data_IF_544832309905
#
_entry.id   IF_544832309905
#
_cell.length_a   1.000
_cell.length_b   1.000
_cell.length_c   1.000
_cell.angle_alpha   90.00
_cell.angle_beta   90.00
_cell.angle_gamma   90.00
#
_symmetry.space_group_name_H-M   'P 1'
#
loop_
_entity.id
_entity.type
_entity.pdbx_description
1 polymer ?
#
# COMPACT_ATOMS: atom_id res chain seq x y z
N UNK A 1 4.55 11.47 -10.97
CA UNK A 1 4.23 11.40 -10.15
C UNK A 1 5.31 11.76 -9.28
N UNK A 2 6.60 11.22 -9.18
CA UNK A 2 7.69 12.16 -8.24
C UNK A 2 8.00 13.38 -8.62
N UNK A 3 8.50 13.51 -10.13
CA UNK A 3 8.95 14.83 -10.42
C UNK A 3 7.34 16.26 -10.06
N UNK A 4 6.85 16.06 -9.58
CA UNK A 4 5.75 16.61 -9.32
C UNK A 4 5.73 16.80 -7.51
N UNK A 5 6.35 15.46 -6.80
CA UNK A 5 5.84 15.17 -4.80
C UNK A 5 7.15 15.32 -4.82
N UNK A 6 8.22 14.66 -4.90
CA UNK A 6 9.54 14.89 -4.80
C UNK A 6 10.11 15.12 -3.05
N UNK A 7 9.70 17.12 -3.17
CA UNK A 7 10.30 18.41 -2.59
C UNK A 7 9.18 18.56 -1.32
N UNK A 8 7.68 17.89 -1.71
CA UNK A 8 6.95 18.19 -1.12
C UNK A 8 6.58 16.95 -0.60
N UNK A 9 6.35 15.57 -0.97
CA UNK A 9 5.60 14.93 -0.10
C UNK A 9 5.97 14.09 0.95
N UNK A 10 5.49 13.96 2.32
CA UNK A 10 5.67 13.55 3.78
C UNK A 10 7.10 12.55 3.57
N UNK A 11 7.75 12.99 4.52
CA UNK A 11 8.55 11.54 4.48
C UNK A 11 8.19 10.50 5.38
N UNK A 12 7.41 11.17 6.62
CA UNK A 12 6.80 10.31 7.75
C UNK A 12 5.29 10.41 7.51
N UNK A 13 4.81 9.19 7.87
CA UNK A 13 3.34 8.79 8.04
C UNK A 13 2.92 7.96 8.75
N UNK A 14 1.59 8.32 10.04
CA UNK A 14 1.45 7.24 10.74
C UNK A 14 -0.41 7.40 11.09
N UNK A 15 -1.09 6.51 10.64
CA UNK A 15 -2.57 6.18 10.64
C UNK A 15 -2.72 5.05 11.53
N UNK A 16 -3.76 4.77 11.86
CA UNK A 16 -4.95 3.78 12.57
C UNK A 16 -6.00 3.56 11.35
N UNK A 17 -6.21 2.19 11.00
CA UNK A 17 -6.79 1.78 10.39
C UNK A 17 -7.37 0.64 10.63
N UNK A 18 -8.90 0.84 10.26
CA UNK A 18 -10.20 -0.34 10.05
C UNK A 18 -9.84 -0.96 9.31
N UNK A 19 -9.47 -2.04 9.39
CA UNK A 19 -9.56 -3.24 8.55
C UNK A 19 -10.73 -3.99 8.34
N UNK A 20 -11.51 -4.71 7.14
CA UNK A 20 -12.80 -5.50 7.23
C UNK A 20 -12.71 -6.33 5.97
N UNK A 21 -12.58 -7.56 6.74
CA UNK A 21 -12.77 -8.92 5.65
C UNK A 21 -14.14 -9.36 5.73
N UNK A 22 -14.48 -9.31 4.54
CA UNK A 22 -15.94 -9.50 4.25
C UNK A 22 -15.66 -11.03 3.72
N UNK A 23 -16.16 -12.07 4.15
CA UNK A 23 -16.24 -13.30 4.00
C UNK A 23 -17.44 -13.82 2.99
N UNK A 24 -16.70 -15.08 2.34
CA UNK A 24 -18.28 -15.69 1.51
C UNK A 24 -19.43 -15.93 2.20
N UNK A 25 -19.55 -15.76 3.41
CA UNK A 25 -20.80 -16.29 4.13
C UNK A 25 -21.79 -15.13 4.62
N UNK A 26 -21.32 -14.10 4.01
CA UNK A 26 -22.15 -12.71 4.53
C UNK A 26 -21.43 -11.78 6.14
N UNK A 27 -20.55 -12.90 6.33
CA UNK A 27 -20.25 -11.80 7.36
C UNK A 27 -18.87 -11.28 7.33
N UNK A 28 -18.89 -10.35 8.68
CA UNK A 28 -17.25 -9.72 7.98
C UNK A 28 -16.79 -9.86 9.69
N UNK A 29 -15.54 -9.75 9.36
CA UNK A 29 -14.29 -9.44 10.61
C UNK A 29 -13.93 -8.22 10.46
N UNK A 30 -14.24 -7.43 11.86
CA UNK A 30 -13.38 -6.06 11.72
C UNK A 30 -12.34 -5.95 12.68
N UNK A 31 -11.16 -5.35 12.20
CA UNK A 31 -9.85 -5.50 13.24
C UNK A 31 -9.38 -3.93 13.04
N UNK A 32 -8.77 -3.26 13.94
CA UNK A 32 -7.86 -2.24 14.17
C UNK A 32 -6.50 -2.88 13.88
N UNK A 33 -5.73 -2.02 12.97
CA UNK A 33 -4.47 -2.06 12.88
C UNK A 33 -4.16 -0.38 13.13
N UNK A 34 -2.30 -0.36 13.15
CA UNK A 34 -1.61 0.63 13.47
C UNK A 34 -0.91 0.70 12.66
N UNK A 35 -0.01 2.10 11.91
CA UNK A 35 0.94 1.72 11.03
C UNK A 35 1.44 3.09 10.81
N UNK A 36 2.91 2.92 10.73
CA UNK A 36 3.82 3.95 10.31
C UNK A 36 4.66 3.50 9.64
N UNK A 37 5.02 4.48 8.83
CA UNK A 37 5.83 3.92 7.26
C UNK A 37 6.98 5.42 7.17
N UNK A 38 7.92 5.29 6.72
CA UNK A 38 9.34 6.28 6.57
C UNK A 38 9.39 5.85 5.25
N UNK A 39 9.30 6.64 4.34
CA UNK A 39 9.12 6.76 3.37
C UNK A 39 10.44 7.15 2.61
N UNK A 40 11.45 6.14 1.10
CA UNK A 40 10.62 5.07 0.97
C UNK A 40 11.34 4.22 1.68
N UNK A 41 10.58 2.80 1.27
CA UNK A 41 10.88 1.35 1.76
C UNK A 41 10.33 0.76 3.13
N UNK A 42 9.75 1.73 4.20
CA UNK A 42 9.67 1.37 5.33
C UNK A 42 8.16 1.37 5.70
N UNK A 43 7.62 0.27 5.81
CA UNK A 43 6.23 0.14 7.05
C UNK A 43 6.49 -0.92 7.56
N UNK A 44 5.41 -0.24 9.05
CA UNK A 44 5.33 -0.72 9.79
C UNK A 44 3.78 -1.19 10.69
N UNK A 45 3.00 -2.12 10.72
CA UNK A 45 1.91 -2.81 10.73
C UNK A 45 1.95 -3.41 11.61
N UNK A 46 0.79 -2.82 13.42
CA UNK A 46 0.62 -3.82 13.92
C UNK A 46 -1.02 -3.99 13.75
N UNK A 47 -1.11 -5.33 14.06
CA UNK A 47 -2.10 -5.67 14.19
C UNK A 47 -2.86 -5.89 15.56
N UNK A 48 -4.39 -5.13 15.88
CA UNK A 48 -4.86 -4.97 17.71
C UNK A 48 -3.92 -4.43 18.59
N UNK A 49 -3.78 -4.59 19.40
CA UNK A 49 -3.00 -3.77 20.43
C UNK A 49 -1.55 -3.90 19.75
N UNK A 50 -0.38 -3.02 19.95
CA UNK A 50 0.65 -3.00 19.55
C UNK A 50 1.51 -3.66 20.83
N UNK A 51 1.14 -3.87 21.87
CA UNK A 51 1.86 -4.89 22.84
C UNK A 51 1.49 -6.50 22.91
N UNK A 52 0.38 -6.97 22.01
CA UNK A 52 0.25 -8.14 21.44
C UNK A 52 1.08 -9.07 20.58
N UNK A 53 1.93 -7.45 20.02
CA UNK A 53 3.34 -8.13 19.08
C UNK A 53 2.58 -8.96 17.86
N UNK A 54 1.54 -8.60 17.31
CA UNK A 54 1.28 -9.34 16.27
C UNK A 54 1.22 -8.11 14.56
N UNK A 55 1.66 -8.51 13.57
CA UNK A 55 1.72 -7.58 12.50
C UNK A 55 3.23 -7.75 11.80
N UNK A 56 3.53 -6.73 10.82
CA UNK A 56 4.56 -6.80 9.45
C UNK A 56 5.37 -5.79 9.31
N UNK A 57 6.27 -6.29 9.38
CA UNK A 57 7.53 -5.28 8.81
C UNK A 57 7.93 -4.59 7.81
N UNK A 58 7.76 -4.10 7.02
CA UNK A 58 8.21 -4.45 5.37
C UNK A 58 9.24 -3.10 5.40
N UNK A 59 10.68 -3.58 5.32
CA UNK A 59 11.68 -3.26 5.08
C UNK A 59 12.85 -3.41 3.90
N UNK A 60 12.45 -2.27 3.04
CA UNK A 60 13.81 -2.32 2.02
C UNK A 60 13.48 -3.61 1.22
N UNK A 61 12.55 -4.01 1.20
CA UNK A 61 12.06 -5.10 -0.08
C UNK A 61 11.77 -6.71 0.98
N UNK A 62 12.09 -6.06 2.18
CA UNK A 62 11.83 -7.68 2.85
C UNK A 62 10.53 -7.40 3.68
N UNK A 63 9.88 -8.75 3.72
CA UNK A 63 8.77 -8.91 4.61
C UNK A 63 8.93 -9.51 6.19
N UNK A 64 8.71 -9.35 7.15
CA UNK A 64 8.72 -9.97 8.17
C UNK A 64 7.40 -9.98 8.91
N UNK A 65 7.23 -10.90 9.33
CA UNK A 65 5.89 -11.42 10.18
C UNK A 65 5.97 -11.89 11.35
N UNK A 66 5.42 -10.85 12.24
CA UNK A 66 5.25 -11.02 13.65
C UNK A 66 4.07 -11.95 14.42
N UNK A 67 4.35 -13.08 14.95
CA UNK A 67 2.67 -13.19 16.06
C UNK A 67 3.45 -13.45 17.42
N UNK A 68 2.97 -12.96 18.41
CA UNK A 68 2.82 -13.18 19.95
C UNK A 68 4.53 -12.80 19.87
N UNK A 69 4.73 -11.70 19.64
CA UNK A 69 6.06 -11.15 19.53
C UNK A 69 7.53 -11.56 19.03
N UNK A 70 7.00 -13.21 18.19
CA UNK A 70 7.86 -13.95 17.77
C UNK A 70 7.71 -13.88 15.94
N UNK A 71 8.83 -13.63 15.84
CA UNK A 71 9.12 -13.46 14.01
C UNK A 71 8.89 -15.06 13.04
N UNK A 72 7.88 -15.02 12.80
CA UNK A 72 7.09 -16.41 12.01
C UNK A 72 7.53 -16.78 10.72
N UNK A 73 8.21 -15.34 10.35
CA UNK A 73 8.47 -15.64 8.70
C UNK A 73 9.44 -14.11 8.31
N UNK A 74 10.32 -14.33 7.71
CA UNK A 74 11.37 -13.28 7.16
C UNK A 74 11.20 -13.58 5.66
N UNK A 75 11.21 -13.26 4.50
CA UNK A 75 11.44 -13.22 3.00
C UNK A 75 11.65 -12.21 2.14
N UNK A 76 12.07 -11.88 1.65
CA UNK A 76 12.25 -10.88 0.48
C UNK A 76 10.84 -11.12 -0.18
N UNK A 77 9.94 -9.93 -0.48
CA UNK A 77 8.78 -9.78 -0.96
C UNK A 77 8.54 -8.46 -1.29
N UNK A 78 8.53 -8.08 -2.16
CA UNK A 78 7.65 -6.36 -2.53
C UNK A 78 6.41 -6.19 -2.62
N UNK A 79 6.06 -5.23 -1.31
CA UNK A 79 4.55 -4.94 -1.64
C UNK A 79 4.13 -3.48 -2.57
N UNK A 80 3.55 -3.84 -3.77
CA UNK A 80 2.95 -2.71 -4.81
C UNK A 80 2.32 -1.84 -3.90
N UNK A 81 2.13 -2.02 -3.07
CA UNK A 81 0.49 -1.12 -2.58
C UNK A 81 1.69 0.10 -1.56
N UNK A 82 2.44 -0.32 -0.80
CA UNK A 82 3.41 0.49 -0.34
C UNK A 82 4.18 1.12 -1.66
N UNK A 83 4.60 0.60 -2.41
CA UNK A 83 5.48 1.71 -3.62
C UNK A 83 4.74 1.60 -4.60
N UNK A 84 3.46 1.93 -4.46
CA UNK A 84 2.89 2.76 -6.21
C UNK A 84 2.02 3.54 -5.04
N UNK A 85 1.34 3.53 -3.76
CA UNK A 85 1.14 4.38 -2.92
C UNK A 85 1.47 5.11 -2.04
N UNK A 86 2.40 5.19 -2.08
CA UNK A 86 3.51 5.48 -0.95
C UNK A 86 5.19 6.21 -1.77
N UNK A 87 5.75 5.17 -2.01
CA UNK A 87 7.24 5.18 -2.19
C UNK A 87 7.65 6.39 -3.72
N UNK A 88 6.67 5.68 -4.30
CA UNK A 88 6.51 6.29 -5.99
C UNK A 88 6.62 8.14 -6.00
N UNK A 89 6.53 8.45 -4.78
CA UNK A 89 6.52 10.10 -5.07
C UNK A 89 7.69 10.43 -4.21
N UNK A 90 8.80 9.57 -3.40
CA UNK A 90 10.01 10.13 -3.62
C UNK A 90 11.05 9.42 -3.79
N UNK A 91 10.83 7.92 -4.23
CA UNK A 91 12.18 7.40 -4.93
C UNK A 91 11.81 7.58 -6.41
N UNK A 92 13.35 7.49 -6.96
CA UNK A 92 13.21 7.88 -8.22
C UNK A 92 12.14 6.73 -9.48
N UNK A 93 12.17 7.80 -10.71
CA UNK A 93 11.17 6.96 -11.77
C UNK A 93 12.03 5.65 -11.86
N UNK A 94 13.35 5.49 -12.22
CA UNK A 94 13.81 4.34 -12.67
C UNK A 94 14.21 3.17 -11.93
N UNK A 95 13.96 3.83 -9.99
CA UNK A 95 13.82 2.13 -9.32
C UNK A 95 12.51 1.91 -8.99
N UNK A 96 11.49 2.70 -9.38
CA UNK A 96 10.08 2.19 -9.29
C UNK A 96 9.71 1.56 -10.96
N UNK A 97 10.54 1.53 -11.79
CA UNK A 97 10.32 0.95 -12.86
C UNK A 97 11.40 -0.42 -12.97
N UNK A 98 12.29 -0.42 -12.30
CA UNK A 98 13.04 -1.58 -11.98
C UNK A 98 12.36 -2.85 -11.32
N UNK A 99 11.76 -1.90 -10.05
CA UNK A 99 10.69 -2.82 -9.45
C UNK A 99 9.33 -3.31 -10.23
N UNK A 100 8.84 -2.28 -10.72
CA UNK A 100 7.71 -3.14 -11.61
C UNK A 100 8.04 -4.06 -12.49
N UNK A 101 9.13 -3.89 -13.52
CA UNK A 101 9.57 -4.85 -13.88
C UNK A 101 9.98 -6.36 -13.44
N UNK A 102 10.55 -6.52 -12.38
CA UNK A 102 10.84 -7.52 -11.22
C UNK A 102 9.69 -8.40 -10.75
N UNK A 103 8.56 -7.24 -10.34
CA UNK A 103 7.19 -7.88 -9.86
C UNK A 103 6.33 -8.22 -11.18
N UNK A 104 6.75 -8.00 -12.29
CA UNK A 104 5.84 -8.74 -13.55
C UNK A 104 4.87 -8.07 -14.25
N UNK A 105 5.30 -6.63 -14.16
CA UNK A 105 4.57 -5.62 -15.15
C UNK A 105 4.99 -5.43 -16.68
N UNK A 106 4.24 -4.99 -17.36
CA UNK A 106 4.60 -5.15 -18.76
C UNK A 106 5.38 -3.60 -19.02
N UNK A 107 6.43 -3.17 -18.97
CA UNK A 107 6.87 -1.67 -19.13
C UNK A 107 6.63 -1.24 -20.69
N UNK A 108 6.64 -2.28 -21.47
CA UNK A 108 5.90 -1.85 -22.46
C UNK A 108 4.60 -1.41 -23.36
N UNK A 109 3.87 -1.35 -22.13
CA UNK A 109 2.27 -1.11 -22.50
C UNK A 109 2.02 0.11 -21.42
N UNK A 110 1.10 0.88 -22.75
CA UNK A 110 0.55 2.12 -22.00
C UNK A 110 -0.10 2.72 -22.58
N UNK A 111 -1.43 3.11 -21.75
CA UNK A 111 -2.30 3.45 -22.57
C UNK A 111 -3.03 5.11 -22.02
N UNK A 112 -4.12 5.74 -22.17
CA UNK A 112 -4.77 6.20 -21.57
C UNK A 112 -6.38 5.89 -21.62
N UNK A 113 -7.15 5.92 -20.89
CA UNK A 113 -8.35 5.70 -19.85
C UNK A 113 -8.90 6.53 -19.26
N UNK A 114 -10.67 6.23 -18.89
CA UNK A 114 -11.14 6.98 -17.45
C UNK A 114 -11.30 6.14 -16.75
N UNK A 115 -11.30 6.86 -15.38
CA UNK A 115 -11.86 5.88 -14.21
C UNK A 115 -12.52 6.94 -13.23
N UNK A 116 -13.90 6.17 -12.79
CA UNK A 116 -14.87 7.00 -12.22
C UNK A 116 -14.69 8.47 -12.83
N UNK A 117 -14.81 8.42 -13.88
CA UNK A 117 -15.04 9.76 -14.47
C UNK A 117 -14.17 10.89 -14.63
N UNK A 118 -12.71 10.11 -14.24
CA UNK A 118 -11.40 11.02 -14.69
C UNK A 118 -10.40 10.59 -15.63
N UNK A 119 -9.95 11.28 -16.32
CA UNK A 119 -8.83 10.52 -16.70
C UNK A 119 -7.64 10.00 -16.40
N UNK A 120 -6.66 8.74 -16.74
CA UNK A 120 -6.59 8.24 -15.94
C UNK A 120 -4.75 7.72 -17.21
N UNK A 121 -3.76 7.59 -16.82
CA UNK A 121 -2.61 6.43 -17.01
C UNK A 121 -2.69 5.22 -16.98
N UNK A 122 -2.71 4.50 -18.15
CA UNK A 122 -2.66 3.19 -17.17
C UNK A 122 -1.12 2.44 -17.68
N UNK A 123 -0.57 1.67 -16.80
CA UNK A 123 0.48 0.80 -16.93
C UNK A 123 0.12 -0.58 -17.18
N UNK A 124 1.06 -1.55 -17.76
CA UNK A 124 1.60 -2.74 -17.84
C UNK A 124 0.53 -3.00 -18.66
N UNK A 125 -0.66 -3.16 -19.56
CA UNK A 125 -1.63 -4.02 -20.38
C UNK A 125 -1.72 -2.88 -20.82
N UNK A 126 -2.60 -3.49 -22.15
CA UNK A 126 -3.53 -3.11 -23.73
C UNK A 126 -4.73 -2.67 -22.99
N UNK A 127 -5.54 -1.91 -23.91
CA UNK A 127 -6.83 -0.76 -23.70
C UNK A 127 -7.78 -2.01 -23.63
N UNK A 128 -8.51 -1.77 -22.58
CA UNK A 128 -9.64 -3.14 -22.24
C UNK A 128 -8.67 -4.49 -21.50
N UNK A 129 -7.90 -4.50 -21.38
CA UNK A 129 -7.31 -5.92 -20.84
C UNK A 129 -7.20 -5.40 -19.43
N UNK A 130 -8.62 -6.14 -18.72
CA UNK A 130 -8.60 -6.05 -17.24
C UNK A 130 -8.22 -7.41 -16.14
N UNK A 131 -6.85 -8.30 -16.98
CA UNK A 131 -6.49 -9.57 -16.30
C UNK A 131 -5.04 -9.40 -16.14
N UNK A 132 -4.39 -9.13 -16.91
CA UNK A 132 -2.82 -8.76 -16.88
C UNK A 132 -2.41 -7.55 -15.39
N UNK A 133 -1.41 -8.01 -15.18
CA UNK A 133 -0.99 -7.07 -14.34
C UNK A 133 -0.60 -5.67 -14.84
N UNK A 134 -1.43 -4.68 -13.92
CA UNK A 134 -1.34 -3.34 -14.10
C UNK A 134 -1.74 -2.55 -13.39
N UNK A 135 -1.40 -0.79 -13.09
CA UNK A 135 -1.91 0.14 -12.27
C UNK A 135 -2.16 1.00 -12.82
N UNK A 136 -3.17 1.88 -12.17
CA UNK A 136 -3.62 2.95 -12.81
C UNK A 136 -3.46 4.60 -12.08
N UNK A 137 -3.20 5.11 -12.60
CA UNK A 137 -2.47 6.54 -11.50
C UNK A 137 -3.88 8.09 -12.86
N UNK A 138 -3.98 8.44 -11.68
CA UNK A 138 -5.10 9.90 -11.84
C UNK A 138 -3.96 10.72 -12.61
N UNK A 139 -4.18 11.94 -14.16
CA UNK A 139 -3.55 12.46 -14.71
C UNK A 139 -2.94 13.84 -14.10
N UNK A 140 -4.46 14.42 -13.33
CA UNK A 140 -5.05 15.82 -12.86
C UNK A 140 -3.64 15.51 -11.33
N UNK A 141 -3.53 14.94 -10.70
CA UNK A 141 -3.02 14.57 -9.32
C UNK A 141 -2.04 14.30 -9.35
N UNK A 142 -1.44 13.16 -10.19
CA UNK A 142 -0.71 12.09 -10.59
C UNK A 142 -0.65 10.89 -9.42
N UNK A 143 -2.07 10.71 -9.50
CA UNK A 143 -2.13 9.86 -8.29
C UNK A 143 -2.24 8.09 -8.50
N UNK A 144 -1.91 7.08 -7.98
CA UNK A 144 -1.84 5.95 -7.77
C UNK A 144 -3.46 5.74 -7.57
N UNK A 145 -3.94 4.99 -7.81
CA UNK A 145 -6.11 4.38 -7.78
C UNK A 145 -6.19 3.69 -8.06
N UNK A 146 -5.68 2.56 -9.17
CA UNK A 146 -6.35 1.14 -8.98
C UNK A 146 -4.79 0.62 -9.33
N UNK A 147 -4.62 -1.40 -8.87
CA UNK A 147 -4.13 -2.11 -9.08
C UNK A 147 -4.99 -3.14 -9.58
N UNK A 148 -4.31 -3.82 -10.52
CA UNK A 148 -5.21 -4.67 -10.87
C UNK A 148 -3.93 -5.98 -11.15
N UNK A 149 -3.88 -7.00 -10.86
CA UNK A 149 -3.53 -8.08 -10.86
C UNK A 149 -3.81 -9.69 -10.72
N UNK A 150 -3.46 -10.72 -11.03
CA UNK A 150 -3.91 -12.23 -11.26
C UNK A 150 -3.90 -12.50 -9.67
N UNK A 151 -4.80 -13.20 -8.75
CA UNK A 151 -5.07 -13.49 -7.84
C UNK A 151 -4.39 -14.31 -7.64
N UNK A 152 -3.32 -14.11 -6.26
CA UNK A 152 -1.80 -14.97 -5.48
C UNK A 152 -2.80 -16.73 -5.34
N UNK A 153 -3.99 -16.93 -5.41
CA UNK A 153 -4.17 -18.35 -5.01
C UNK A 153 -5.10 -19.15 -6.20
N UNK A 154 -5.59 -18.34 -7.31
CA UNK A 154 -6.04 -18.79 -8.33
C UNK A 154 -5.83 -17.76 -9.49
N UNK A 155 -4.81 -17.64 -10.08
CA UNK A 155 -4.40 -17.33 -11.52
C UNK A 155 -5.22 -16.62 -12.68
N UNK A 156 -7.06 -17.59 -12.46
CA UNK A 156 -7.75 -17.54 -13.59
C UNK A 156 -8.62 -15.89 -12.68
N UNK A 157 -8.77 -15.59 -11.73
CA UNK A 157 -9.27 -14.48 -11.08
C UNK A 157 -8.11 -13.42 -11.22
N UNK A 158 -9.04 -12.12 -10.83
CA UNK A 158 -8.62 -10.87 -10.94
C UNK A 158 -8.28 -10.27 -9.05
N UNK A 159 -7.46 -9.67 -8.64
CA UNK A 159 -7.43 -8.90 -7.80
C UNK A 159 -7.42 -7.57 -8.28
N UNK A 160 -8.80 -6.80 -7.66
CA UNK A 160 -8.24 -5.20 -8.23
C UNK A 160 -8.62 -4.48 -7.12
N UNK A 161 -7.59 -3.62 -6.84
CA UNK A 161 -7.28 -2.76 -5.21
C UNK A 161 -7.53 -1.65 -6.01
N UNK A 162 -8.40 -0.50 -5.56
CA UNK A 162 -8.76 0.75 -5.50
C UNK A 162 -8.05 1.71 -4.17
N UNK A 163 -7.44 2.51 -4.43
CA UNK A 163 -7.13 3.52 -3.70
C UNK A 163 -7.81 4.83 -3.56
N UNK A 164 -8.73 4.78 -2.90
CA UNK A 164 -9.56 6.35 -3.16
C UNK A 164 -10.44 7.21 -1.93
N UNK A 165 -10.79 8.18 -1.86
CA UNK A 165 -11.04 9.34 -0.77
C UNK A 165 -9.16 9.72 -0.42
N UNK A 166 -9.31 10.42 -1.56
CA UNK A 166 -7.53 11.12 -0.95
C UNK A 166 -7.69 12.23 -0.70
N UNK A 167 -7.34 12.70 0.61
CA UNK A 167 -7.09 13.97 1.52
C UNK A 167 -5.70 14.57 1.57
N UNK A 168 -5.66 15.17 1.72
CA UNK A 168 -4.39 16.55 1.25
C UNK A 168 -4.21 15.89 2.98
N UNK A 169 -2.53 15.76 2.62
CA UNK A 169 -1.68 15.39 3.80
C UNK A 169 -0.32 16.28 3.48
N UNK A 170 0.29 17.29 4.15
CA UNK A 170 1.50 18.23 4.24
C UNK A 170 1.15 18.50 2.60
N UNK A 171 1.96 18.00 1.89
CA UNK A 171 2.60 18.86 0.46
C UNK A 171 2.35 17.86 -0.49
N UNK A 172 1.29 16.39 0.32
CA UNK A 172 0.99 15.26 -0.64
C UNK A 172 -0.43 15.26 -0.56
N UNK A 173 -0.28 13.63 -0.78
CA UNK A 173 -2.04 13.33 -0.15
C UNK A 173 -1.71 12.10 0.25
N UNK A 174 -2.89 11.48 1.10
CA UNK A 174 -3.18 10.33 1.12
C UNK A 174 -4.22 9.55 0.92
N UNK A 175 -4.55 8.42 0.15
CA UNK A 175 -6.33 7.79 0.16
C UNK A 175 -6.48 7.32 1.92
N UNK A 176 -7.51 7.60 1.77
CA UNK A 176 -7.97 7.62 3.17
C UNK A 176 -8.99 6.31 2.95
N UNK A 177 -9.42 5.70 2.13
CA UNK A 177 -9.97 4.13 1.90
C UNK A 177 -8.77 3.59 0.99
N UNK A 178 -9.12 2.19 1.43
CA UNK A 178 -8.32 1.63 0.04
C UNK A 178 -9.46 0.12 -0.14
N UNK A 179 -10.08 -0.32 -0.77
CA UNK A 179 -10.67 -1.50 -0.76
C UNK A 179 -10.32 -2.77 -2.25
N UNK A 180 -10.24 -3.94 -1.93
CA UNK A 180 -9.92 -4.81 -2.61
C UNK A 180 -10.97 -5.69 -2.97
N UNK A 181 -10.82 -6.00 -4.18
CA UNK A 181 -12.03 -6.91 -4.66
C UNK A 181 -10.92 -8.45 -5.43
N UNK A 182 -12.13 -9.40 -5.04
CA UNK A 182 -11.50 -10.30 -5.71
C UNK A 182 -12.66 -11.11 -6.68
N UNK A 183 -12.32 -10.90 -8.03
CA UNK A 183 -13.57 -11.55 -8.95
C UNK A 183 -14.78 -10.06 -9.03
N UNK A 184 -14.54 -9.22 -8.96
CA UNK A 184 -15.62 -8.50 -8.52
C UNK A 184 -16.65 -8.36 -7.45
N UNK A 185 -16.45 -9.20 -6.85
CA UNK A 185 -16.71 -9.05 -4.83
C UNK A 185 -15.58 -8.54 -4.31
N UNK A 186 -16.60 -7.51 -3.09
CA UNK A 186 -15.42 -6.67 -1.95
C UNK A 186 -15.42 -7.76 -1.25
N UNK A 187 -13.16 -8.08 -1.16
CA UNK A 187 -13.32 -9.02 0.09
C UNK A 187 -12.37 -8.33 1.07
N UNK A 188 -12.22 -7.49 1.08
CA UNK A 188 -11.04 -6.64 1.70
C UNK A 188 -11.29 -4.79 1.78
N UNK A 189 -11.08 -4.19 3.04
CA UNK A 189 -11.11 -2.99 2.70
C UNK A 189 -10.73 -2.10 4.00
N UNK A 190 -9.43 -1.32 3.66
CA UNK A 190 -9.20 -0.33 5.20
C UNK A 190 -9.81 1.07 4.76
N UNK A 191 -9.85 1.80 6.35
CA UNK A 191 -10.10 2.57 6.18
C UNK A 191 -9.49 3.56 7.30
N UNK A 192 -8.59 4.60 6.79
CA UNK A 192 -7.90 5.40 7.53
C UNK A 192 -8.39 6.44 8.27
N UNK A 193 -7.90 6.68 9.68
CA UNK A 193 -8.49 7.28 11.06
C UNK A 193 -6.72 8.03 11.48
N UNK A 194 -7.04 8.83 11.94
CA UNK A 194 -5.71 9.88 12.77
C UNK A 194 -4.68 9.67 11.83
N UNK A 195 -4.55 10.13 10.89
CA UNK A 195 -3.99 10.18 9.56
C UNK A 195 -2.86 11.33 9.99
N UNK A 196 -1.33 11.41 10.01
CA UNK A 196 -0.54 12.38 10.81
C UNK A 196 0.84 12.35 9.49
N UNK A 197 1.18 13.20 9.24
CA UNK A 197 2.68 13.56 7.86
C UNK A 197 3.31 14.17 8.62
N UNK A 198 5.11 13.58 8.52
CA UNK A 198 5.77 14.35 8.73
C UNK A 198 6.44 14.08 10.38
N UNK A 199 6.01 13.00 11.07
CA UNK A 199 5.79 12.45 12.23
C UNK A 199 7.23 12.53 12.63
N UNK A 200 8.23 12.50 13.79
CA UNK A 200 8.88 12.40 14.28
C UNK A 200 9.24 11.12 15.19
N UNK A 201 9.50 10.08 14.06
CA UNK A 201 9.84 8.62 14.32
C UNK A 201 11.28 8.40 14.93
N UNK A 202 11.08 7.19 15.70
CA UNK A 202 12.08 6.47 16.62
C UNK A 202 12.61 5.46 15.46
N UNK A 203 13.85 5.53 14.69
CA UNK A 203 13.97 4.53 13.65
C UNK A 203 14.28 2.98 14.04
N UNK A 204 14.28 2.93 15.36
CA UNK A 204 13.95 1.39 16.12
C UNK A 204 12.53 0.76 15.93
N UNK A 205 11.41 1.89 15.34
CA UNK A 205 10.28 1.15 15.00
C UNK A 205 10.69 0.07 13.95
N UNK A 206 11.48 0.60 12.83
CA UNK A 206 11.69 -0.53 11.84
C UNK A 206 12.70 -1.62 11.85
N UNK A 207 13.38 -1.68 12.85
CA UNK A 207 14.02 -2.68 13.40
C UNK A 207 13.33 -4.06 13.70
N UNK A 208 13.45 -5.08 13.10
CA UNK A 208 12.84 -6.58 13.30
C UNK A 208 13.24 -6.80 15.17
N UNK A 209 14.41 -6.45 15.79
CA UNK A 209 14.93 -6.97 17.05
C UNK A 209 13.85 -5.98 18.00
N UNK A 210 13.79 -4.72 17.40
CA UNK A 210 12.95 -3.72 18.22
C UNK A 210 11.43 -3.87 18.15
N UNK A 211 11.00 -4.58 17.40
CA UNK A 211 9.26 -4.33 17.24
C UNK A 211 8.56 -4.72 18.31
N UNK A 212 9.18 -5.67 19.45
CA UNK A 212 8.53 -5.56 20.98
C UNK A 212 8.13 -4.82 21.54
N UNK A 213 9.41 -3.90 21.76
CA UNK A 213 9.91 -2.94 22.41
C UNK A 213 9.76 -1.53 22.56
N UNK A 214 9.61 -0.96 21.18
CA UNK A 214 9.91 0.40 20.36
C UNK A 214 8.43 0.14 19.74
N UNK A 215 7.41 1.35 20.71
CA UNK A 215 6.30 1.47 19.83
C UNK A 215 6.36 3.19 19.12
N UNK A 216 5.50 3.45 18.05
CA UNK A 216 5.11 4.74 17.73
C UNK A 216 4.12 5.64 18.14
N UNK A 217 2.81 4.65 18.79
CA UNK A 217 2.05 5.28 19.30
C UNK A 217 2.08 5.88 20.53
N UNK A 218 1.82 6.92 20.96
CA UNK A 218 1.83 7.18 22.55
C UNK A 218 0.52 6.52 23.26
N UNK A 219 0.85 5.85 24.41
CA UNK A 219 0.20 4.87 25.38
C UNK A 219 -1.02 5.76 25.64
#
# INVERSE_FOLDING_TARGET
>A
MHDRYKDSWYQTVTFTQKSTTYNPDGTTKVETWYEAALLPGKLRIDIGAPKDGNGYLLVDGNVTVFKEGQIKTNVPQVNMLLVLGFDVYKQTPEATLEIAKKEGFDAGKFHEDTWEGKPVYVFGAEKGDLKSKQFWVEKDRMLFVRLLEPDHTDPNKTQDIRFADYRKLRGGWIAALVEVYADGKKVFSEEYTEINGDVKLNPAVFDPKHFNSTHWEKP
#
